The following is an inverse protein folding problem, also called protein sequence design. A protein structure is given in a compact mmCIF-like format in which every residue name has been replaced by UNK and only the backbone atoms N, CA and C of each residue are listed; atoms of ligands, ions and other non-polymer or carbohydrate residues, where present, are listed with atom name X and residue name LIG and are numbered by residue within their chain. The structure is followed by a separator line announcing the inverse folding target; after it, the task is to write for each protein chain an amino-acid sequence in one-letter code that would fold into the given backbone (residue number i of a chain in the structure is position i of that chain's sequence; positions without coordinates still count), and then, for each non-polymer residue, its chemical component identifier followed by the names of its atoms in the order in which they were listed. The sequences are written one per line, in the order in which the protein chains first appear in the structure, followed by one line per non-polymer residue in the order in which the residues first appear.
data_IF_100710708156
#
_entry.id   IF_100710708156
#
_cell.length_a   1.000
_cell.length_b   1.000
_cell.length_c   1.000
_cell.angle_alpha   90.00
_cell.angle_beta   90.00
_cell.angle_gamma   90.00
#
_symmetry.space_group_name_H-M   'P 1'
#
loop_
_entity.id
_entity.type
_entity.pdbx_description
1 polymer ?
#
# COMPACT_ATOMS: atom_id res chain seq x y z
N UNK A 1 -14.32 -58.82 -26.51
CA UNK A 1 -14.36 -57.60 -26.81
C UNK A 1 -14.64 -56.94 -25.43
N UNK A 2 -13.83 -56.02 -23.98
CA UNK A 2 -14.16 -55.05 -23.76
C UNK A 2 -13.24 -54.34 -23.33
N UNK A 3 -13.77 -53.49 -23.99
CA UNK A 3 -12.66 -51.82 -24.22
C UNK A 3 -12.69 -51.48 -22.59
N UNK A 4 -12.00 -51.18 -21.70
CA UNK A 4 -11.77 -51.12 -20.77
C UNK A 4 -12.04 -49.24 -21.12
N UNK A 5 -12.85 -48.68 -20.69
CA UNK A 5 -12.80 -47.14 -20.87
C UNK A 5 -12.26 -46.58 -19.42
N UNK A 6 -10.98 -46.38 -19.25
CA UNK A 6 -10.44 -45.95 -18.35
C UNK A 6 -10.41 -43.83 -18.24
N UNK A 7 -11.16 -43.68 -18.23
CA UNK A 7 -11.65 -42.06 -18.62
C UNK A 7 -11.34 -41.77 -17.28
N UNK A 8 -10.14 -41.76 -17.05
CA UNK A 8 -9.30 -40.85 -16.05
C UNK A 8 -9.59 -39.09 -16.46
N UNK A 9 -11.26 -39.01 -15.72
CA UNK A 9 -11.38 -36.86 -15.86
C UNK A 9 -10.44 -36.74 -14.92
N UNK A 10 -9.17 -36.33 -15.40
CA UNK A 10 -7.87 -35.59 -14.86
C UNK A 10 -8.28 -34.46 -14.97
N UNK A 11 -8.48 -33.70 -13.06
CA UNK A 11 -9.63 -32.38 -13.17
C UNK A 11 -8.66 -31.69 -13.42
N UNK A 12 -8.27 -31.09 -14.51
CA UNK A 12 -7.04 -30.02 -15.05
C UNK A 12 -7.33 -28.55 -14.06
N UNK A 13 -6.21 -28.52 -13.88
CA UNK A 13 -5.89 -27.48 -12.60
C UNK A 13 -5.83 -26.40 -13.56
N UNK A 14 -6.69 -26.08 -13.82
CA UNK A 14 -7.10 -24.81 -14.77
C UNK A 14 -5.95 -23.49 -14.26
N UNK A 15 -5.31 -22.78 -15.14
CA UNK A 15 -4.18 -21.63 -14.62
C UNK A 15 -5.56 -20.98 -14.65
N UNK A 16 -4.54 -19.83 -13.45
CA UNK A 16 -5.98 -18.69 -13.07
C UNK A 16 -5.81 -17.88 -14.09
N UNK A 17 -4.69 -17.15 -15.03
CA UNK A 17 -4.70 -16.84 -16.13
C UNK A 17 -5.38 -17.67 -17.74
N UNK A 18 -5.31 -19.07 -17.52
CA UNK A 18 -6.35 -19.60 -18.49
C UNK A 18 -7.56 -18.30 -19.28
N UNK A 19 -7.79 -18.49 -20.69
CA UNK A 19 -8.64 -17.54 -20.94
C UNK A 19 -10.44 -18.10 -20.21
N UNK A 20 -10.53 -19.75 -19.79
CA UNK A 20 -11.14 -20.30 -19.39
C UNK A 20 -11.69 -19.97 -17.98
N UNK A 21 -10.39 -19.01 -17.80
CA UNK A 21 -10.45 -19.22 -15.71
C UNK A 21 -11.52 -17.96 -15.38
N UNK A 22 -12.80 -18.63 -14.53
CA UNK A 22 -14.05 -17.65 -14.35
C UNK A 22 -13.09 -17.19 -12.63
N UNK A 23 -13.55 -15.72 -12.41
CA UNK A 23 -13.23 -15.44 -10.87
C UNK A 23 -14.77 -15.85 -10.40
N UNK A 24 -14.63 -16.69 -9.72
CA UNK A 24 -16.00 -17.01 -8.30
C UNK A 24 -16.03 -15.43 -8.25
N UNK A 25 -17.45 -15.69 -7.99
CA UNK A 25 -18.81 -15.16 -7.40
C UNK A 25 -18.70 -15.02 -5.93
N UNK A 26 -18.82 -13.66 -5.13
CA UNK A 26 -19.08 -14.05 -3.69
C UNK A 26 -19.82 -15.16 -2.73
N UNK A 27 -20.40 -15.63 -3.64
CA UNK A 27 -21.41 -16.75 -3.60
C UNK A 27 -21.14 -18.25 -3.58
N UNK A 28 -19.99 -18.39 -4.61
CA UNK A 28 -19.37 -19.22 -5.06
C UNK A 28 -17.76 -20.10 -4.08
N UNK A 29 -17.52 -18.99 -3.44
CA UNK A 29 -16.57 -19.29 -2.77
C UNK A 29 -16.87 -20.24 -1.44
N UNK A 30 -17.68 -20.44 -0.86
CA UNK A 30 -18.30 -21.19 0.18
C UNK A 30 -17.98 -22.92 -0.56
N UNK A 31 -18.53 -23.08 -1.41
CA UNK A 31 -18.66 -24.08 -2.30
C UNK A 31 -17.53 -25.24 -2.43
N UNK A 32 -17.63 -26.30 -1.49
CA UNK A 32 -16.03 -26.87 -1.65
C UNK A 32 -15.78 -27.23 -2.60
N UNK A 33 -15.99 -27.33 -3.85
CA UNK A 33 -15.56 -27.35 -5.39
C UNK A 33 -14.71 -26.16 -6.04
N UNK A 34 -14.73 -25.00 -5.39
CA UNK A 34 -13.90 -24.15 -5.60
C UNK A 34 -12.20 -24.12 -4.85
N UNK A 35 -12.40 -25.22 -3.76
CA UNK A 35 -11.47 -25.06 -3.03
C UNK A 35 -9.69 -25.49 -3.31
N UNK A 36 -9.47 -25.84 -5.18
CA UNK A 36 -8.50 -26.46 -5.03
C UNK A 36 -7.28 -25.39 -5.61
N UNK A 37 -8.01 -24.33 -6.93
CA UNK A 37 -6.97 -23.53 -7.43
C UNK A 37 -7.54 -21.83 -6.71
N UNK A 38 -9.04 -21.40 -7.29
CA UNK A 38 -8.94 -20.10 -7.01
C UNK A 38 -8.99 -19.84 -5.31
N UNK A 39 -8.99 -20.68 -4.51
CA UNK A 39 -9.23 -20.45 -2.98
C UNK A 39 -7.47 -20.00 -2.77
N UNK A 40 -6.41 -20.68 -3.24
CA UNK A 40 -5.31 -20.20 -2.94
C UNK A 40 -4.64 -18.59 -3.33
N UNK A 41 -4.78 -18.67 -4.38
CA UNK A 41 -4.66 -17.13 -5.09
C UNK A 41 -5.47 -16.27 -4.79
N UNK A 42 -6.81 -16.49 -4.50
CA UNK A 42 -7.37 -15.61 -3.45
C UNK A 42 -6.95 -15.38 -1.92
N UNK A 43 -6.59 -16.45 -1.08
CA UNK A 43 -5.95 -16.37 -0.03
C UNK A 43 -4.85 -15.50 -0.08
N UNK A 44 -4.20 -15.68 -1.13
CA UNK A 44 -2.73 -14.71 -1.47
C UNK A 44 -2.82 -13.85 -1.60
N UNK A 45 -4.26 -13.20 -2.46
CA UNK A 45 -4.27 -11.76 -2.46
C UNK A 45 -4.85 -11.21 -1.48
N UNK A 46 -5.79 -11.76 -0.22
CA UNK A 46 -6.30 -11.57 0.92
C UNK A 46 -5.49 -11.32 1.48
N UNK A 47 -4.08 -12.09 1.86
CA UNK A 47 -2.97 -11.94 2.87
C UNK A 47 -2.07 -10.44 2.15
N UNK A 48 -1.95 -10.44 0.96
CA UNK A 48 -1.26 -9.20 0.12
C UNK A 48 -1.91 -7.57 0.53
N UNK A 49 -3.21 -7.95 0.71
CA UNK A 49 -4.42 -6.27 0.74
C UNK A 49 -3.82 -6.22 1.67
N UNK A 50 -4.25 -7.26 3.26
CA UNK A 50 -3.43 -7.24 4.59
C UNK A 50 -2.13 -6.14 4.85
N UNK A 51 -1.53 -7.41 4.22
CA UNK A 51 -0.10 -6.20 4.35
C UNK A 51 0.21 -5.17 3.78
N UNK A 52 -0.48 -4.74 2.54
CA UNK A 52 -0.45 -3.43 2.07
C UNK A 52 -1.56 -2.60 2.95
N UNK A 53 -2.46 -2.85 4.17
CA UNK A 53 -3.40 -2.65 4.91
C UNK A 53 -2.60 -1.52 5.89
N UNK A 54 -2.05 -2.57 6.53
CA UNK A 54 -0.81 -2.30 7.79
C UNK A 54 0.34 -1.41 7.21
N UNK A 55 0.85 -1.26 6.29
CA UNK A 55 1.84 -0.33 5.58
C UNK A 55 1.12 1.09 5.33
N UNK A 56 -0.24 1.05 4.56
CA UNK A 56 -0.90 2.12 4.60
C UNK A 56 -1.77 2.74 6.12
N UNK A 57 -2.08 2.15 6.88
CA UNK A 57 -2.32 2.92 8.43
C UNK A 57 -1.03 3.36 8.79
N UNK A 58 0.28 2.89 8.77
CA UNK A 58 1.98 3.65 9.07
C UNK A 58 1.99 4.40 8.77
N UNK A 59 1.48 4.54 7.43
CA UNK A 59 1.65 6.01 6.68
C UNK A 59 0.86 7.32 7.18
N UNK A 60 -0.32 6.70 7.55
CA UNK A 60 -1.62 7.48 7.84
C UNK A 60 -1.00 8.26 9.41
N UNK A 61 -0.55 7.38 10.43
CA UNK A 61 0.15 7.72 11.63
C UNK A 61 0.72 8.32 11.63
N UNK A 62 2.12 7.99 10.21
CA UNK A 62 3.13 8.90 10.03
C UNK A 62 2.90 10.42 9.75
N UNK A 63 1.73 10.68 9.14
CA UNK A 63 1.22 11.52 8.65
C UNK A 63 0.62 12.89 10.17
N UNK A 64 -0.26 12.19 11.33
CA UNK A 64 -0.46 12.59 12.46
C UNK A 64 0.98 13.23 13.18
N UNK A 65 1.78 12.88 12.89
CA UNK A 65 2.91 12.93 14.05
C UNK A 65 3.75 14.02 13.19
N UNK A 66 3.46 14.51 11.77
CA UNK A 66 3.97 15.41 10.72
C UNK A 66 3.40 16.58 11.60
N UNK A 67 4.02 18.07 11.61
CA UNK A 67 3.47 19.18 11.81
C UNK A 67 3.13 19.86 10.33
N UNK A 68 2.03 19.03 9.57
CA UNK A 68 1.35 19.51 8.47
C UNK A 68 0.17 19.77 8.49
N UNK A 69 -0.86 20.95 7.73
CA UNK A 69 -2.02 20.86 7.96
C UNK A 69 -2.53 20.21 6.73
N UNK A 70 -3.25 19.17 7.36
CA UNK A 70 -3.94 18.14 6.80
C UNK A 70 -5.49 18.81 5.76
N UNK A 71 -5.47 19.56 6.31
CA UNK A 71 -7.12 20.45 5.55
C UNK A 71 -6.82 21.13 4.46
N UNK A 72 -5.61 21.43 4.35
CA UNK A 72 -4.85 21.98 2.82
C UNK A 72 -5.08 20.89 2.18
N UNK A 73 -4.40 19.72 2.19
CA UNK A 73 -3.64 18.86 1.14
C UNK A 73 -3.48 17.80 1.92
N UNK A 74 -3.89 16.08 1.39
CA UNK A 74 -3.32 15.24 1.89
C UNK A 74 -1.86 14.85 1.34
N UNK A 75 -1.26 14.74 2.01
CA UNK A 75 0.60 14.26 1.37
C UNK A 75 0.71 13.20 0.70
N UNK A 76 1.13 13.02 -0.55
CA UNK A 76 1.85 11.78 -0.94
C UNK A 76 2.51 11.00 -0.08
N UNK A 77 2.78 9.53 -0.48
CA UNK A 77 3.92 8.85 0.40
C UNK A 77 5.44 9.30 0.34
N UNK A 78 5.58 9.86 -0.73
CA UNK A 78 6.64 10.18 -1.07
C UNK A 78 7.00 11.53 -0.58
N UNK A 79 6.33 12.75 -0.63
CA UNK A 79 5.97 13.83 0.58
C UNK A 79 6.23 13.54 1.66
N UNK A 80 5.22 12.76 1.89
CA UNK A 80 5.38 12.25 3.47
C UNK A 80 6.91 11.64 4.07
N UNK A 81 7.20 10.77 3.58
CA UNK A 81 8.61 10.10 3.65
C UNK A 81 9.69 11.34 3.77
N UNK A 82 9.97 12.17 2.63
CA UNK A 82 10.87 13.34 2.69
C UNK A 82 10.36 14.45 3.68
N UNK A 83 9.21 14.44 4.52
CA UNK A 83 8.91 15.56 5.05
C UNK A 83 9.55 15.10 6.07
N UNK A 84 9.04 13.46 6.82
CA UNK A 84 9.24 13.06 7.66
C UNK A 84 10.72 13.12 8.30
N UNK A 85 11.87 12.63 6.99
CA UNK A 85 12.76 12.56 7.32
C UNK A 85 13.48 14.13 7.82
N UNK A 86 13.23 15.27 6.95
CA UNK A 86 13.53 16.60 6.86
C UNK A 86 13.02 16.96 8.59
N UNK A 87 11.60 16.30 9.41
CA UNK A 87 11.17 16.65 10.20
C UNK A 87 12.32 16.32 11.88
N UNK A 88 12.72 15.10 11.30
CA UNK A 88 13.25 14.21 12.51
C UNK A 88 14.93 15.21 12.21
N UNK A 89 15.51 15.67 11.54
CA UNK A 89 16.95 16.82 11.13
C UNK A 89 16.21 17.67 11.77
N UNK A 90 15.22 18.72 11.60
CA UNK A 90 14.68 19.36 12.51
C UNK A 90 14.59 19.75 13.84
N UNK A 91 14.16 18.76 14.07
CA UNK A 91 14.09 17.74 16.15
C UNK A 91 15.47 18.17 16.45
N UNK A 92 16.34 16.93 15.34
CA UNK A 92 17.98 17.07 16.28
C UNK A 92 18.89 18.30 16.00
N UNK A 93 18.44 19.30 15.26
CA UNK A 93 18.79 20.76 15.25
C UNK A 93 18.54 21.68 16.71
N UNK A 94 17.43 21.53 16.78
CA UNK A 94 16.44 21.92 18.07
C UNK A 94 17.03 21.91 19.45
N UNK A 95 17.59 20.15 19.31
CA UNK A 95 18.12 19.72 20.73
C UNK A 95 19.70 19.97 20.67
N UNK A 96 20.46 20.77 19.28
CA UNK A 96 21.46 20.57 19.63
C UNK A 96 21.75 22.26 19.62
N UNK A 97 20.99 23.06 19.38
CA UNK A 97 21.41 24.76 19.32
C UNK A 97 19.60 25.49 19.92
N UNK A 98 19.81 26.22 21.15
CA UNK A 98 18.69 27.00 21.69
C UNK A 98 18.41 27.93 21.16
N UNK A 99 18.75 28.66 19.98
CA UNK A 99 18.76 29.74 19.18
C UNK A 99 17.52 29.15 18.05
N UNK A 100 17.85 27.73 17.95
CA UNK A 100 16.89 27.37 16.95
C UNK A 100 15.40 27.18 17.36
N UNK A 101 15.26 26.86 19.05
CA UNK A 101 14.11 26.79 19.91
C UNK A 101 13.52 28.45 19.79
N UNK A 102 14.11 29.25 19.32
CA UNK A 102 13.13 30.40 19.86
C UNK A 102 12.51 31.00 18.69
N UNK A 103 12.33 30.43 17.44
CA UNK A 103 11.68 30.66 16.29
C UNK A 103 12.44 30.54 15.06
N UNK A 104 13.26 29.47 14.67
CA UNK A 104 13.57 28.93 13.30
C UNK A 104 12.73 28.89 12.66
N UNK A 105 12.46 29.59 11.45
CA UNK A 105 11.41 29.52 10.14
C UNK A 105 11.96 28.25 9.24
N UNK A 106 13.03 27.70 9.65
CA UNK A 106 13.87 26.42 8.75
C UNK A 106 13.06 25.54 8.48
N UNK A 107 11.78 25.03 8.95
CA UNK A 107 11.23 23.64 9.25
C UNK A 107 10.47 24.67 8.16
N UNK A 108 9.09 25.45 8.27
CA UNK A 108 8.16 26.02 7.53
C UNK A 108 8.55 26.26 6.01
N UNK A 109 9.84 26.76 5.66
CA UNK A 109 10.14 27.22 4.56
C UNK A 109 10.74 26.34 3.72
N UNK A 110 11.12 24.84 4.24
CA UNK A 110 11.09 23.92 3.49
C UNK A 110 9.97 23.35 3.23
N UNK A 111 9.06 23.21 4.26
CA UNK A 111 7.18 22.42 3.89
C UNK A 111 7.46 23.02 2.45
N UNK A 112 7.13 24.51 2.75
CA UNK A 112 6.69 25.65 1.12
C UNK A 112 7.06 25.08 -0.02
N UNK A 113 8.59 24.72 -0.01
CA UNK A 113 9.27 24.45 -1.15
C UNK A 113 9.27 22.97 -1.42
N UNK A 114 9.03 22.13 -0.83
CA UNK A 114 8.92 20.80 -0.97
C UNK A 114 7.24 20.65 -1.84
N UNK A 115 6.27 21.38 -1.05
CA UNK A 115 4.98 20.84 -2.11
C UNK A 115 4.96 22.11 -2.99
N UNK A 116 5.96 23.19 -3.22
CA UNK A 116 5.50 23.69 -4.58
C UNK A 116 6.38 23.32 -5.75
N UNK A 117 7.82 22.34 -5.08
CA UNK A 117 8.49 21.95 -6.06
C UNK A 117 8.06 20.81 -7.49
N UNK A 118 6.93 20.14 -6.24
CA UNK A 118 6.09 18.64 -7.14
C UNK A 118 5.15 19.29 -8.07
N UNK A 119 4.44 20.02 -7.50
CA UNK A 119 3.61 20.70 -8.57
C UNK A 119 3.77 21.02 -9.64
N UNK A 120 4.73 21.83 -9.81
CA UNK A 120 5.32 21.99 -11.73
C UNK A 120 6.40 20.77 -12.55
N UNK A 121 5.93 19.06 -11.74
CA UNK A 121 6.75 18.42 -12.80
C UNK A 121 5.27 17.76 -13.31
N UNK A 122 4.24 17.75 -13.22
CA UNK A 122 2.76 17.30 -14.12
C UNK A 122 2.41 18.06 -14.69
N UNK A 123 3.10 19.42 -14.85
CA UNK A 123 2.66 20.39 -16.20
C UNK A 123 3.56 20.13 -17.60
#
# INVERSE_FOLDING_TARGET
MIENNDNGKKNKTISPFDPEAIVPLPFQLTDFKARSVGTTVWKRNERERYRVRCVNEAYEHLRDQLPFDEDEKRLSKVETLKLAIIYIRHLEAILMDERHIRGCNCFEEFQRQLIESESKRFR
#
